data_IF_890282617293
#
_entry.id   IF_890282617293
#
_cell.length_a   1.000
_cell.length_b   1.000
_cell.length_c   1.000
_cell.angle_alpha   90.00
_cell.angle_beta   90.00
_cell.angle_gamma   90.00
#
_symmetry.space_group_name_H-M   'P 1'
#
loop_
_entity.id
_entity.type
_entity.pdbx_description
1 polymer ?
#
# COMPACT_ATOMS: atom_id res chain seq x y z
N UNK A 1 2.40 5.82 -6.68
CA UNK A 1 2.28 5.71 -5.16
C UNK A 1 1.76 6.86 -5.01
N UNK A 2 0.35 6.84 -4.28
CA UNK A 2 -0.28 8.07 -4.04
C UNK A 2 -1.32 7.51 -2.66
N UNK A 3 -1.44 9.03 -1.78
CA UNK A 3 -1.10 10.26 -1.79
C UNK A 3 0.23 10.17 -1.87
N UNK A 4 1.16 11.71 -2.43
CA UNK A 4 2.34 12.27 -2.20
C UNK A 4 2.63 13.11 -1.33
N UNK A 5 2.21 11.89 0.37
CA UNK A 5 3.03 12.19 1.23
C UNK A 5 3.87 11.01 2.22
N UNK A 6 4.63 12.13 3.19
CA UNK A 6 5.80 11.11 3.94
C UNK A 6 4.77 10.20 5.20
N UNK A 7 5.37 9.55 4.66
CA UNK A 7 4.47 7.93 5.49
C UNK A 7 5.02 7.93 7.23
N UNK A 8 3.86 9.46 7.69
CA UNK A 8 4.40 9.34 9.19
C UNK A 8 2.70 9.46 9.79
N UNK A 9 2.19 9.17 11.01
CA UNK A 9 1.19 8.58 11.64
C UNK A 9 0.19 9.90 11.87
N UNK A 10 0.70 11.33 11.72
CA UNK A 10 0.13 13.02 12.15
C UNK A 10 -0.66 12.98 10.06
N UNK A 11 0.56 12.60 9.08
CA UNK A 11 0.25 12.91 7.81
C UNK A 11 -0.88 11.94 7.15
N UNK A 12 -0.97 10.48 7.59
CA UNK A 12 -1.56 9.37 7.52
C UNK A 12 -3.36 9.94 8.16
N UNK A 13 -3.34 10.19 9.14
CA UNK A 13 -4.43 10.55 10.41
C UNK A 13 -5.09 12.20 9.54
N UNK A 14 -4.28 13.15 9.02
CA UNK A 14 -4.71 14.24 8.09
C UNK A 14 -5.66 13.48 6.86
N UNK A 15 -4.61 13.04 6.34
CA UNK A 15 -5.38 12.30 4.86
C UNK A 15 -6.05 10.95 5.22
N UNK A 16 -6.78 10.74 6.20
CA UNK A 16 -7.21 9.42 6.49
C UNK A 16 -8.80 9.17 5.83
N UNK A 17 -9.16 10.04 4.95
CA UNK A 17 -10.45 10.05 3.84
C UNK A 17 -9.60 9.47 2.29
N UNK A 18 -7.94 9.44 2.26
CA UNK A 18 -8.07 9.47 1.05
C UNK A 18 -7.62 7.80 1.31
N UNK A 19 -7.63 7.60 -0.65
CA UNK A 19 -7.41 6.36 -0.89
C UNK A 19 -5.92 6.12 -1.30
N UNK A 20 -5.50 5.27 -0.76
CA UNK A 20 -3.77 4.54 -0.83
C UNK A 20 -3.50 3.81 -1.42
N UNK A 21 -2.81 3.91 -2.52
CA UNK A 21 -1.85 3.11 -3.28
C UNK A 21 -0.88 2.76 -3.19
N UNK A 22 -0.18 1.84 -2.02
CA UNK A 22 1.35 1.86 -1.83
C UNK A 22 1.91 0.54 -2.11
N UNK A 23 3.16 0.54 -2.36
CA UNK A 23 4.27 -0.85 -3.08
C UNK A 23 5.11 -1.01 -2.27
N UNK A 24 5.19 -2.80 -1.68
CA UNK A 24 6.14 -3.35 -1.03
C UNK A 24 7.40 -2.55 -1.15
N UNK A 25 8.17 -2.91 -0.72
CA UNK A 25 9.67 -2.29 -0.60
C UNK A 25 10.44 -3.47 -1.31
N UNK A 26 10.96 -2.44 -2.64
CA UNK A 26 12.27 -3.76 -3.81
C UNK A 26 13.14 -4.76 -2.73
N UNK A 27 12.94 -5.92 -2.98
CA UNK A 27 14.36 -6.50 -2.89
C UNK A 27 13.81 -6.92 -0.95
N UNK A 28 12.99 -6.84 -0.79
CA UNK A 28 12.27 -8.20 0.54
C UNK A 28 11.22 -9.19 -0.13
N UNK A 29 10.53 -9.04 -0.70
CA UNK A 29 10.08 -10.26 -1.62
C UNK A 29 10.88 -11.22 -2.39
N UNK A 30 11.69 -12.25 -1.69
CA UNK A 30 13.08 -12.95 -2.13
C UNK A 30 11.95 -14.17 -2.72
N UNK A 31 11.31 -14.09 -3.94
CA UNK A 31 10.81 -15.00 -4.63
C UNK A 31 11.82 -15.15 -6.51
N UNK A 32 11.75 -16.24 -6.61
CA UNK A 32 12.48 -16.84 -7.50
C UNK A 32 11.40 -16.34 -9.04
N UNK A 33 11.19 -14.78 -9.36
CA UNK A 33 10.48 -14.48 -9.93
C UNK A 33 11.33 -13.33 -10.94
N UNK A 34 10.70 -12.43 -12.10
CA UNK A 34 11.17 -11.36 -12.76
C UNK A 34 10.98 -10.28 -12.08
N UNK A 35 12.06 -9.20 -11.46
CA UNK A 35 12.25 -8.36 -10.71
C UNK A 35 10.54 -7.30 -10.63
N UNK A 36 10.36 -7.10 -11.31
CA UNK A 36 8.62 -6.69 -11.98
C UNK A 36 7.75 -7.19 -10.87
N UNK A 37 7.77 -8.67 -10.65
CA UNK A 37 6.64 -9.85 -10.23
C UNK A 37 7.36 -9.47 -8.37
N UNK A 38 8.38 -9.18 -8.08
CA UNK A 38 8.88 -9.10 -7.00
C UNK A 38 8.31 -8.06 -5.81
N UNK A 39 7.76 -7.58 -6.11
CA UNK A 39 7.02 -6.54 -5.54
C UNK A 39 4.82 -6.29 -5.61
N UNK A 40 4.28 -6.13 -4.37
CA UNK A 40 3.02 -5.84 -4.73
C UNK A 40 2.71 -4.48 -4.58
N UNK A 41 1.55 -4.23 -5.56
CA UNK A 41 0.78 -2.95 -5.07
C UNK A 41 -0.17 -2.88 -4.64
N UNK A 42 -1.05 -2.41 -3.47
CA UNK A 42 -2.21 -2.72 -2.73
C UNK A 42 -3.16 -0.96 -3.27
N UNK A 43 -4.02 -1.04 -2.65
CA UNK A 43 -4.89 -0.41 -3.07
C UNK A 43 -6.05 -0.49 -2.14
N UNK A 44 -6.24 0.92 -1.37
CA UNK A 44 -7.15 0.30 0.25
C UNK A 44 -7.13 2.01 1.05
N UNK A 45 -8.00 1.84 1.80
CA UNK A 45 -8.26 3.24 2.75
C UNK A 45 -7.23 2.80 4.27
N UNK A 46 -7.14 3.97 4.76
CA UNK A 46 -7.29 4.23 6.23
C UNK A 46 -8.07 3.94 6.93
N UNK A 47 -7.56 3.26 8.08
CA UNK A 47 -8.42 2.86 9.71
C UNK A 47 -7.91 3.60 10.54
N UNK A 48 -8.35 4.62 11.17
CA UNK A 48 -7.53 4.97 12.65
C UNK A 48 -8.65 4.40 14.20
N UNK A 49 -8.35 3.27 14.70
CA UNK A 49 -8.63 2.86 15.80
C UNK A 49 -8.11 3.80 16.99
N UNK A 50 -9.15 4.57 17.65
CA UNK A 50 -8.54 5.17 18.59
C UNK A 50 -8.41 4.48 19.94
N UNK A 51 -9.18 3.35 20.23
CA UNK A 51 -9.13 2.78 20.89
C UNK A 51 -7.69 1.84 21.44
N UNK A 52 -6.74 2.17 20.40
CA UNK A 52 -5.35 1.34 20.40
C UNK A 52 -4.46 2.72 20.14
N UNK A 53 -5.00 3.47 19.32
CA UNK A 53 -3.88 4.14 18.70
C UNK A 53 -3.09 4.02 17.47
N UNK A 54 -3.92 2.91 16.73
CA UNK A 54 -3.40 1.99 15.69
C UNK A 54 -4.07 2.84 14.02
N UNK A 55 -3.42 2.76 13.27
CA UNK A 55 -4.05 2.73 12.20
C UNK A 55 -4.11 1.33 11.00
N UNK A 56 -4.88 1.07 10.67
CA UNK A 56 -5.12 -0.33 9.74
C UNK A 56 -5.36 0.08 8.54
N UNK A 57 -4.56 -0.71 7.49
CA UNK A 57 -4.83 -0.81 5.94
C UNK A 57 -5.59 -1.87 5.20
N UNK A 58 -6.99 -1.43 5.34
CA UNK A 58 -7.27 -2.27 4.79
C UNK A 58 -7.46 -2.02 2.97
N UNK A 59 -6.83 -3.15 2.39
CA UNK A 59 -6.21 -3.02 1.26
C UNK A 59 -6.44 -4.33 0.26
N UNK A 60 -6.58 -4.38 -1.26
CA UNK A 60 -6.30 -5.39 -2.13
C UNK A 60 -5.19 -4.84 -3.32
N UNK A 61 -4.36 -6.51 -3.80
CA UNK A 61 -4.09 -6.38 -4.66
C UNK A 61 -4.66 -5.41 -5.77
N UNK A 62 -3.50 -4.38 -6.80
CA UNK A 62 -3.92 -3.75 -7.68
C UNK A 62 -3.01 -4.06 -8.71
N UNK A 63 -3.20 -4.57 -9.60
CA UNK A 63 -2.88 -5.12 -11.12
C UNK A 63 -3.06 -3.37 -11.79
N UNK A 64 -2.11 -3.01 -12.65
CA UNK A 64 -2.19 -2.02 -13.61
C UNK A 64 -2.66 -2.50 -15.03
N UNK A 65 -1.91 -3.72 -15.83
CA UNK A 65 -2.35 -4.23 -16.57
C UNK A 65 -2.84 -5.56 -16.86
N UNK A 66 -3.80 -6.09 -17.11
CA UNK A 66 -4.01 -7.63 -17.79
C UNK A 66 -2.77 -8.77 -17.56
N UNK A 67 -1.99 -8.06 -18.64
CA UNK A 67 -0.93 -8.57 -18.63
C UNK A 67 0.74 -8.95 -17.54
N UNK A 68 -0.25 -8.09 -16.43
CA UNK A 68 0.82 -8.31 -15.20
C UNK A 68 0.37 -9.63 -14.44
N UNK A 69 -0.24 -10.07 -15.06
CA UNK A 69 -0.88 -11.63 -14.24
C UNK A 69 -0.92 -12.71 -15.07
N UNK A 70 0.03 -12.62 -16.53
CA UNK A 70 -0.21 -13.97 -17.38
C UNK A 70 1.39 -13.98 -17.21
#
# INVERSE_FOLDING_TARGET
VRPHLELTFENILSHINTIYVLKTKPGVMQVNAPPEYRYLRLKGQMLYVPETDLVIFLCYPSVMNLDDLT
#
